data_IF_149812311751
#
_entry.id   IF_149812311751
#
_cell.length_a   1.000
_cell.length_b   1.000
_cell.length_c   1.000
_cell.angle_alpha   90.00
_cell.angle_beta   90.00
_cell.angle_gamma   90.00
#
_symmetry.space_group_name_H-M   'P 1'
#
loop_
_entity.id
_entity.type
_entity.pdbx_description
1 polymer ?
#
# COMPACT_ATOMS: atom_id res chain seq x y z
N UNK A 1 10.43 18.91 -10.34
CA UNK A 1 9.72 16.95 -10.52
C UNK A 1 8.93 17.50 -11.89
N UNK A 2 9.47 16.40 -13.45
CA UNK A 2 9.01 16.43 -13.90
C UNK A 2 7.09 15.89 -13.70
N UNK A 3 6.11 15.86 -13.92
CA UNK A 3 4.80 15.15 -13.61
C UNK A 3 4.41 13.71 -14.85
N UNK A 4 4.52 12.90 -13.72
CA UNK A 4 4.43 11.43 -15.09
C UNK A 4 2.24 11.24 -14.94
N UNK A 5 2.00 11.85 -16.57
CA UNK A 5 0.60 12.48 -16.84
C UNK A 5 0.70 11.09 -16.88
N UNK A 6 -0.92 11.16 -16.46
CA UNK A 6 -1.90 9.52 -16.57
C UNK A 6 -3.58 10.07 -16.82
N UNK A 7 -3.76 8.90 -17.87
CA UNK A 7 -5.58 9.77 -18.13
C UNK A 7 -5.79 8.30 -17.81
N UNK A 8 -7.60 8.54 -16.69
CA UNK A 8 -8.04 7.22 -16.44
C UNK A 8 -9.36 7.50 -16.74
N UNK A 9 -9.85 5.82 -17.59
CA UNK A 9 -11.00 5.54 -17.80
C UNK A 9 -11.68 4.26 -17.75
N UNK A 10 -12.86 4.36 -17.47
CA UNK A 10 -13.63 3.17 -17.20
C UNK A 10 -14.97 2.83 -17.68
N UNK A 11 -15.35 1.34 -18.40
CA UNK A 11 -16.53 1.56 -18.39
C UNK A 11 -17.21 -0.09 -17.67
N UNK A 12 -18.66 0.26 -17.68
CA UNK A 12 -19.51 -0.33 -16.49
C UNK A 12 -20.21 -1.29 -17.41
N UNK A 13 -20.80 -2.39 -17.29
CA UNK A 13 -21.84 -3.11 -18.13
C UNK A 13 -22.98 -2.37 -18.01
N UNK A 14 -23.90 -1.18 -17.61
CA UNK A 14 -24.98 -0.68 -17.28
C UNK A 14 -24.79 0.47 -17.83
N UNK A 15 -23.95 0.78 -19.24
CA UNK A 15 -23.42 2.22 -19.54
C UNK A 15 -23.61 2.25 -20.86
N UNK A 16 -23.92 2.82 -21.38
CA UNK A 16 -23.24 2.94 -23.29
C UNK A 16 -22.46 4.00 -23.25
N UNK A 17 -21.66 4.85 -23.97
CA UNK A 17 -20.68 5.28 -24.07
C UNK A 17 -20.41 5.77 -25.37
N UNK A 18 -19.77 7.43 -25.76
CA UNK A 18 -19.87 8.23 -27.26
C UNK A 18 -18.54 7.64 -27.55
N UNK A 19 -18.63 7.47 -29.08
CA UNK A 19 -16.90 7.48 -29.33
C UNK A 19 -16.60 8.77 -29.98
N UNK A 20 -15.62 9.48 -30.10
CA UNK A 20 -15.24 10.63 -30.75
C UNK A 20 -15.98 10.72 -32.01
N UNK A 21 -16.28 10.08 -33.17
CA UNK A 21 -16.86 9.68 -33.93
C UNK A 21 -18.88 10.01 -33.77
N UNK A 22 -19.44 10.25 -32.61
CA UNK A 22 -20.44 10.11 -32.59
C UNK A 22 -21.38 8.63 -32.18
N UNK A 23 -20.83 7.64 -32.84
CA UNK A 23 -21.40 6.11 -32.27
C UNK A 23 -21.61 6.01 -30.95
N UNK A 24 -22.57 5.34 -30.87
CA UNK A 24 -23.21 4.92 -29.44
C UNK A 24 -22.83 3.17 -29.74
N UNK A 25 -22.16 2.96 -28.48
CA UNK A 25 -22.38 1.64 -28.14
C UNK A 25 -22.56 1.14 -26.81
N UNK A 26 -23.54 -0.14 -26.85
CA UNK A 26 -23.41 -0.93 -25.37
C UNK A 26 -22.10 -1.37 -24.62
N UNK A 27 -22.79 -1.56 -23.24
CA UNK A 27 -21.18 -2.21 -22.64
C UNK A 27 -20.67 -3.69 -23.46
N UNK A 28 -22.05 -4.48 -24.05
CA UNK A 28 -21.45 -5.74 -24.93
C UNK A 28 -20.97 -5.85 -25.89
N UNK A 29 -21.50 -4.59 -26.93
CA UNK A 29 -20.81 -4.86 -28.33
C UNK A 29 -19.55 -3.77 -28.09
N UNK A 30 -19.23 -3.11 -27.21
CA UNK A 30 -17.73 -2.97 -26.83
C UNK A 30 -16.60 -4.33 -26.25
N UNK A 31 -17.39 -5.17 -25.64
CA UNK A 31 -16.41 -6.33 -25.23
C UNK A 31 -16.11 -7.10 -26.09
N UNK A 32 -17.32 -7.07 -26.90
CA UNK A 32 -17.48 -7.92 -27.87
C UNK A 32 -16.40 -7.95 -29.20
N UNK A 33 -16.24 -6.37 -29.08
CA UNK A 33 -15.29 -5.69 -30.46
C UNK A 33 -14.07 -6.10 -30.27
N UNK A 34 -13.62 -6.10 -28.71
CA UNK A 34 -12.38 -6.38 -27.94
C UNK A 34 -11.18 -5.02 -28.23
N UNK A 35 -12.14 -4.07 -29.21
CA UNK A 35 -10.98 -3.20 -30.04
C UNK A 35 -9.96 -2.67 -29.03
N UNK A 36 -10.12 -2.51 -27.59
CA UNK A 36 -9.02 -2.16 -26.99
C UNK A 36 -7.48 -2.87 -26.89
N UNK A 37 -7.86 -4.25 -27.41
CA UNK A 37 -7.06 -5.32 -27.38
C UNK A 37 -5.98 -4.94 -28.40
N UNK A 38 -7.05 -4.66 -29.56
CA UNK A 38 -6.72 -4.19 -30.70
C UNK A 38 -5.78 -3.02 -30.78
N UNK A 39 -6.31 -1.89 -30.00
CA UNK A 39 -5.54 -0.87 -30.34
C UNK A 39 -3.98 -0.66 -29.35
N UNK A 40 -4.24 -1.43 -28.55
CA UNK A 40 -3.17 -1.73 -27.65
C UNK A 40 -1.46 -2.09 -27.84
N UNK A 41 -2.55 -3.54 -28.70
CA UNK A 41 -1.25 -4.09 -29.31
C UNK A 41 -1.17 -4.03 -30.72
N UNK A 42 -1.10 -3.13 -31.54
CA UNK A 42 -0.54 -2.48 -32.47
C UNK A 42 0.91 -2.43 -33.05
N UNK A 43 1.15 -3.45 -33.53
CA UNK A 43 2.33 -3.93 -33.67
C UNK A 43 3.48 -2.79 -34.12
N UNK A 44 3.08 -1.34 -34.84
CA UNK A 44 3.33 -0.67 -35.49
C UNK A 44 3.64 0.50 -34.22
N UNK A 45 3.21 0.23 -32.93
CA UNK A 45 3.35 0.71 -31.49
C UNK A 45 3.76 0.44 -30.98
N UNK A 46 4.05 -0.97 -30.49
CA UNK A 46 4.12 -1.69 -29.23
C UNK A 46 6.00 -1.91 -29.02
N UNK A 47 6.38 -1.13 -27.92
CA UNK A 47 7.85 -1.93 -27.71
C UNK A 47 8.05 -3.33 -27.19
N UNK A 48 8.56 -4.25 -27.89
CA UNK A 48 8.94 -5.58 -27.49
C UNK A 48 10.21 -5.97 -27.11
N UNK A 49 11.30 -4.75 -27.20
CA UNK A 49 12.44 -5.51 -26.99
C UNK A 49 12.90 -5.33 -25.46
N UNK A 50 13.55 -6.22 -24.63
CA UNK A 50 14.29 -6.25 -23.57
C UNK A 50 15.55 -5.78 -23.17
N UNK A 51 16.08 -5.43 -22.33
CA UNK A 51 17.62 -4.79 -21.75
C UNK A 51 18.94 -5.52 -22.01
N UNK A 52 18.46 -6.85 -22.76
CA UNK A 52 20.10 -7.82 -23.27
C UNK A 52 19.83 -7.47 -24.79
N UNK A 53 18.88 -6.55 -25.44
CA UNK A 53 18.44 -6.31 -26.85
C UNK A 53 19.03 -5.36 -27.24
N UNK A 54 19.89 -5.13 -28.59
CA UNK A 54 20.22 -4.21 -29.38
C UNK A 54 20.84 -2.77 -28.53
N UNK A 55 22.02 -3.59 -27.85
CA UNK A 55 23.30 -2.58 -27.19
C UNK A 55 22.31 -1.54 -26.59
N UNK A 56 21.20 -1.76 -25.76
CA UNK A 56 20.85 -1.10 -24.68
C UNK A 56 21.34 -0.38 -24.32
N UNK A 57 22.15 -0.85 -23.40
CA UNK A 57 23.25 -0.70 -22.50
C UNK A 57 24.45 0.93 -22.46
N UNK A 58 24.58 0.22 -24.10
CA UNK A 58 25.87 1.42 -24.86
C UNK A 58 24.79 2.40 -25.20
N UNK A 59 23.48 2.70 -25.40
CA UNK A 59 22.86 3.42 -25.42
C UNK A 59 21.98 4.09 -24.13
N UNK A 60 21.94 4.04 -22.86
CA UNK A 60 22.25 4.32 -21.58
C UNK A 60 23.16 5.40 -21.31
N UNK A 61 24.60 5.08 -21.82
CA UNK A 61 25.43 6.23 -21.91
C UNK A 61 25.96 7.37 -22.44
N UNK A 62 25.53 6.64 -23.77
CA UNK A 62 25.91 7.82 -24.99
C UNK A 62 25.10 8.63 -25.42
N UNK A 63 23.84 8.77 -25.60
CA UNK A 63 23.03 9.50 -26.11
C UNK A 63 21.67 10.12 -25.26
N UNK A 64 22.13 11.50 -26.24
CA UNK A 64 21.10 12.78 -26.20
C UNK A 64 19.61 12.35 -25.99
N UNK A 65 18.42 13.05 -25.86
CA UNK A 65 17.38 12.46 -25.63
C UNK A 65 16.64 12.50 -26.90
N UNK A 66 17.06 13.19 -28.19
CA UNK A 66 16.53 13.10 -29.48
C UNK A 66 17.63 11.59 -30.58
N UNK A 67 18.29 11.61 -29.77
CA UNK A 67 19.40 10.33 -29.80
C UNK A 67 18.66 9.14 -29.58
N UNK A 68 18.10 9.02 -28.19
CA UNK A 68 17.55 7.83 -27.44
C UNK A 68 15.60 7.85 -28.41
N UNK A 69 15.49 8.80 -28.48
CA UNK A 69 13.90 8.62 -29.62
C UNK A 69 14.00 8.89 -31.08
N UNK A 70 15.17 8.63 -31.58
CA UNK A 70 15.39 8.21 -32.64
C UNK A 70 16.03 6.81 -32.43
N UNK A 71 16.63 6.29 -31.77
CA UNK A 71 16.90 4.79 -31.38
C UNK A 71 15.69 4.24 -31.24
N UNK A 72 14.94 4.28 -29.98
CA UNK A 72 13.54 3.82 -30.33
C UNK A 72 12.76 3.26 -31.00
N UNK A 73 12.24 4.48 -31.93
CA UNK A 73 11.54 4.39 -33.20
C UNK A 73 12.45 3.58 -34.18
N UNK A 74 13.56 3.65 -34.22
CA UNK A 74 14.48 2.60 -35.19
C UNK A 74 13.83 1.03 -35.04
N UNK A 75 13.86 0.53 -33.72
CA UNK A 75 14.16 -0.38 -32.86
C UNK A 75 12.24 -0.50 -32.88
N UNK A 76 11.53 0.07 -32.95
CA UNK A 76 10.14 -0.14 -33.16
C UNK A 76 9.63 -1.00 -34.58
N UNK A 77 10.02 0.22 -35.36
CA UNK A 77 10.51 -0.41 -36.76
C UNK A 77 10.76 -1.66 -36.81
N UNK A 78 12.00 -1.98 -36.57
CA UNK A 78 12.73 -3.50 -37.00
C UNK A 78 11.86 -4.83 -36.25
N UNK A 79 11.04 -4.51 -35.14
CA UNK A 79 10.39 -4.82 -34.55
C UNK A 79 8.94 -5.02 -34.82
N UNK A 80 8.71 -5.04 -36.31
CA UNK A 80 7.16 -4.47 -36.90
C UNK A 80 6.77 -6.10 -37.10
N UNK A 81 7.91 -6.86 -37.63
CA UNK A 81 8.18 -8.22 -37.85
C UNK A 81 8.70 -9.78 -36.97
N UNK A 82 8.43 -9.06 -36.00
CA UNK A 82 8.44 -10.09 -34.70
C UNK A 82 6.83 -10.88 -34.75
N UNK A 83 7.29 -12.41 -34.12
CA UNK A 83 5.61 -12.98 -33.85
C UNK A 83 5.06 -12.09 -32.76
N UNK A 84 5.88 -11.29 -31.40
CA UNK A 84 5.34 -10.61 -30.20
C UNK A 84 4.30 -10.05 -29.76
N UNK A 85 2.95 -10.71 -29.30
CA UNK A 85 2.29 -9.90 -29.47
C UNK A 85 2.16 -7.80 -28.84
N UNK A 86 2.96 -7.78 -27.87
CA UNK A 86 3.34 -7.07 -27.07
C UNK A 86 2.58 -6.78 -26.32
N UNK A 87 1.72 -7.44 -25.71
CA UNK A 87 0.72 -7.47 -24.61
C UNK A 87 1.26 -8.36 -23.49
N UNK A 88 1.37 -7.93 -21.81
CA UNK A 88 2.00 -8.42 -20.90
C UNK A 88 0.88 -8.25 -19.70
N UNK A 89 1.30 -9.24 -19.48
CA UNK A 89 0.33 -9.83 -18.03
C UNK A 89 1.26 -8.98 -16.55
N UNK A 90 0.81 -7.92 -15.61
CA UNK A 90 1.41 -7.29 -14.90
C UNK A 90 1.73 -8.13 -13.54
N UNK A 91 0.97 -9.31 -13.13
CA UNK A 91 0.72 -9.83 -12.22
C UNK A 91 1.97 -11.07 -12.42
N UNK A 92 2.19 -10.93 -13.59
CA UNK A 92 3.24 -11.92 -13.68
C UNK A 92 4.87 -11.44 -13.20
N UNK A 93 5.67 -12.41 -12.68
CA UNK A 93 6.99 -12.03 -12.46
C UNK A 93 8.11 -11.33 -13.42
N UNK A 94 7.40 -11.50 -14.68
CA UNK A 94 8.24 -11.02 -15.97
C UNK A 94 6.98 -10.44 -17.36
N UNK A 95 8.03 -9.57 -17.88
CA UNK A 95 7.01 -9.51 -19.25
C UNK A 95 6.71 -10.49 -20.40
N UNK A 96 6.12 -11.60 -20.11
CA UNK A 96 6.23 -12.68 -20.76
C UNK A 96 4.72 -12.11 -21.57
N UNK A 97 5.00 -12.37 -23.26
CA UNK A 97 4.25 -12.32 -24.12
C UNK A 97 3.09 -13.03 -24.18
N UNK A 98 1.91 -12.51 -24.10
CA UNK A 98 0.58 -13.18 -23.97
C UNK A 98 -0.15 -13.25 -25.54
N UNK A 99 -0.80 -14.39 -25.73
CA UNK A 99 -1.84 -14.75 -26.50
C UNK A 99 -3.09 -13.83 -26.66
N UNK A 100 -3.28 -13.12 -27.80
CA UNK A 100 -3.92 -11.60 -27.75
C UNK A 100 -5.62 -12.47 -27.74
N UNK A 101 -5.45 -13.44 -28.32
CA UNK A 101 -6.53 -14.19 -28.82
C UNK A 101 -7.42 -14.75 -27.38
N UNK A 102 -6.93 -15.36 -26.60
CA UNK A 102 -7.46 -15.54 -25.27
C UNK A 102 -7.49 -14.45 -24.67
N UNK A 103 -7.53 -13.53 -24.50
CA UNK A 103 -7.43 -11.98 -23.86
C UNK A 103 -8.97 -11.41 -24.54
N UNK A 104 -8.93 -11.62 -25.78
CA UNK A 104 -10.19 -11.53 -26.44
C UNK A 104 -11.04 -11.97 -26.11
N UNK A 105 -11.21 -13.45 -25.99
CA UNK A 105 -12.61 -14.58 -25.71
C UNK A 105 -12.46 -14.23 -23.90
N UNK A 106 -11.84 -13.98 -23.42
CA UNK A 106 -11.73 -13.45 -21.50
C UNK A 106 -12.58 -12.36 -21.76
N UNK A 107 -12.39 -10.83 -22.57
CA UNK A 107 -12.93 -9.95 -22.71
C UNK A 107 -14.94 -10.16 -23.10
N UNK A 108 -14.66 -10.97 -24.10
CA UNK A 108 -16.34 -11.50 -24.26
C UNK A 108 -17.05 -11.91 -23.48
N UNK A 109 -17.00 -12.36 -22.60
CA UNK A 109 -17.15 -13.31 -21.45
C UNK A 109 -17.57 -12.08 -20.28
N UNK A 110 -16.78 -10.45 -20.58
CA UNK A 110 -16.68 -9.69 -19.23
C UNK A 110 -18.14 -9.47 -18.99
N UNK A 111 -18.56 -9.35 -17.61
CA UNK A 111 -19.45 -9.41 -16.93
C UNK A 111 -19.10 -7.96 -15.71
N UNK A 112 -17.80 -7.95 -15.43
CA UNK A 112 -17.20 -7.16 -14.24
C UNK A 112 -17.24 -5.75 -14.92
N UNK A 113 -17.09 -4.52 -14.38
CA UNK A 113 -16.41 -3.56 -14.85
C UNK A 113 -15.25 -3.38 -15.53
N UNK A 114 -14.88 -2.66 -16.22
CA UNK A 114 -13.70 -2.59 -16.78
C UNK A 114 -12.95 -1.11 -16.83
N UNK A 115 -11.72 -1.52 -16.44
CA UNK A 115 -10.59 0.05 -16.32
C UNK A 115 -9.62 0.11 -17.57
N UNK A 116 -9.21 1.26 -17.70
CA UNK A 116 -8.40 1.54 -18.23
C UNK A 116 -7.33 3.07 -18.19
N UNK A 117 -6.14 2.90 -18.06
CA UNK A 117 -5.04 3.96 -17.23
C UNK A 117 -4.03 4.25 -18.31
N UNK A 118 -3.68 5.34 -18.95
CA UNK A 118 -2.31 5.55 -19.74
C UNK A 118 -1.73 6.42 -18.69
N UNK A 119 0.24 5.78 -18.99
CA UNK A 119 0.73 6.41 -18.20
C UNK A 119 2.14 6.40 -19.09
N UNK A 120 2.34 8.03 -19.47
CA UNK A 120 2.87 8.84 -19.50
C UNK A 120 4.57 9.59 -18.86
N UNK A 121 5.20 9.35 -18.62
CA UNK A 121 6.87 9.95 -18.22
C UNK A 121 7.33 11.03 -18.67
N UNK A 122 6.79 11.24 -20.12
CA UNK A 122 7.39 12.41 -20.39
C UNK A 122 9.04 12.19 -20.57
N UNK A 123 9.39 13.32 -20.22
CA UNK A 123 11.20 13.54 -20.25
C UNK A 123 11.80 12.49 -19.32
N UNK A 124 10.97 12.13 -18.17
CA UNK A 124 11.39 11.74 -16.69
C UNK A 124 11.93 10.12 -17.30
N UNK A 125 11.00 9.40 -18.28
CA UNK A 125 11.19 8.31 -18.91
C UNK A 125 12.56 8.08 -19.73
N UNK A 126 12.53 9.18 -20.54
CA UNK A 126 14.01 9.10 -21.43
C UNK A 126 15.09 9.40 -20.50
N UNK A 127 14.93 10.08 -19.46
CA UNK A 127 16.42 10.85 -18.91
C UNK A 127 16.81 9.44 -17.76
N UNK A 128 15.43 8.76 -17.93
CA UNK A 128 16.34 7.57 -16.28
C UNK A 128 16.38 6.39 -17.43
N UNK A 129 16.10 6.25 -18.74
CA UNK A 129 15.85 5.17 -19.85
C UNK A 129 15.08 3.96 -19.54
N UNK A 130 13.63 4.56 -19.11
CA UNK A 130 12.89 3.27 -19.01
C UNK A 130 12.00 3.24 -20.66
N UNK A 131 12.97 2.56 -21.50
CA UNK A 131 12.72 2.53 -22.84
C UNK A 131 11.82 0.78 -23.12
N UNK A 132 12.39 0.26 -22.32
CA UNK A 132 12.62 -1.36 -23.00
C UNK A 132 11.10 -1.84 -21.76
N UNK A 133 10.82 -3.51 -22.25
CA UNK A 133 9.75 -4.03 -21.48
C UNK A 133 9.58 -4.24 -20.06
N UNK A 134 11.18 -4.51 -19.88
CA UNK A 134 11.54 -5.31 -18.77
C UNK A 134 11.29 -3.97 -17.46
N UNK A 135 12.48 -2.68 -17.81
CA UNK A 135 12.15 -1.76 -16.87
C UNK A 135 10.87 -1.16 -16.61
N UNK A 136 10.02 -0.79 -17.52
CA UNK A 136 8.76 -0.66 -17.57
C UNK A 136 7.87 -1.50 -16.71
N UNK A 137 8.35 -3.33 -17.29
CA UNK A 137 7.22 -4.26 -15.88
C UNK A 137 7.43 -3.97 -14.83
N UNK A 138 9.01 -3.93 -14.14
CA UNK A 138 9.65 -3.49 -12.97
C UNK A 138 9.13 -2.13 -12.41
N UNK A 139 8.83 -1.22 -12.68
CA UNK A 139 8.13 -0.04 -12.64
C UNK A 139 6.99 -0.20 -11.95
N UNK A 140 6.24 -0.74 -12.68
CA UNK A 140 4.41 -1.05 -12.90
C UNK A 140 4.35 -2.02 -11.97
N UNK A 141 4.85 -3.18 -11.80
CA UNK A 141 4.70 -4.25 -10.63
C UNK A 141 4.87 -3.73 -9.35
N UNK A 142 5.81 -2.86 -8.93
CA UNK A 142 6.57 -2.48 -7.65
C UNK A 142 5.73 -1.42 -7.21
N UNK A 143 4.49 -0.75 -8.02
CA UNK A 143 3.37 0.50 -7.41
C UNK A 143 1.53 0.01 -7.65
N UNK A 144 2.29 -0.75 -8.52
CA UNK A 144 0.77 -0.80 -8.74
C UNK A 144 -0.25 -1.91 -7.89
N UNK A 145 0.44 -2.54 -7.44
CA UNK A 145 -0.12 -4.22 -6.43
C UNK A 145 -0.83 -3.28 -5.71
N UNK A 146 -0.09 -2.28 -4.91
CA UNK A 146 -0.64 -1.16 -3.76
C UNK A 146 -1.27 -0.16 -4.35
N UNK A 147 -1.65 0.03 -5.43
CA UNK A 147 -2.76 0.73 -5.89
C UNK A 147 -3.66 0.22 -5.83
N UNK A 148 -3.94 -1.43 -6.56
CA UNK A 148 -4.81 -2.11 -6.37
C UNK A 148 -5.10 -2.57 -4.90
N UNK A 149 -4.34 -2.38 -4.26
CA UNK A 149 -4.89 -2.34 -2.73
C UNK A 149 -5.85 -1.10 -1.99
N UNK A 150 -5.13 -0.63 -2.09
CA UNK A 150 -5.93 0.98 -1.57
C UNK A 150 -7.27 0.82 -2.13
N UNK A 151 -7.29 0.85 -3.53
CA UNK A 151 -8.41 0.79 -4.41
C UNK A 151 -9.30 -0.24 -4.25
N UNK A 152 -8.97 -1.24 -2.96
CA UNK A 152 -10.02 -2.78 -2.14
C UNK A 152 -10.32 -3.54 -3.55
N UNK A 153 -9.48 -3.36 -4.40
CA UNK A 153 -9.29 -4.47 -5.20
C UNK A 153 -9.15 -6.26 -4.76
N UNK A 154 -9.07 -7.25 -5.12
CA UNK A 154 -8.94 -8.81 -5.08
C UNK A 154 -8.04 -8.78 -5.49
N UNK A 155 -6.72 -9.37 -5.27
CA UNK A 155 -5.40 -9.38 -6.19
C UNK A 155 -6.18 -10.89 -6.88
N UNK A 156 -6.58 -12.10 -6.10
CA UNK A 156 -6.77 -13.08 -6.73
C UNK A 156 -7.91 -13.22 -7.79
N UNK A 157 -8.78 -12.21 -7.49
CA UNK A 157 -9.95 -12.02 -8.73
C UNK A 157 -9.50 -11.09 -9.77
N UNK A 158 -8.43 -10.74 -10.20
CA UNK A 158 -8.29 -9.48 -11.14
C UNK A 158 -7.05 -9.91 -12.30
N UNK A 159 -7.45 -9.64 -13.45
CA UNK A 159 -6.34 -9.52 -14.52
C UNK A 159 -5.68 -8.01 -14.95
N UNK A 160 -4.97 -8.05 -15.39
CA UNK A 160 -4.34 -6.82 -15.66
C UNK A 160 -3.10 -6.68 -16.50
N UNK A 161 -3.30 -6.11 -17.75
CA UNK A 161 -2.89 -6.18 -19.17
C UNK A 161 -1.97 -5.05 -19.07
N UNK A 162 -1.04 -5.14 -19.89
CA UNK A 162 -0.31 -3.50 -20.41
C UNK A 162 0.59 -4.14 -21.39
N UNK A 163 0.32 -2.87 -22.42
CA UNK A 163 1.32 -2.78 -23.63
C UNK A 163 2.05 -1.34 -23.34
N UNK A 164 3.42 -1.58 -24.35
CA UNK A 164 4.24 -0.20 -23.92
C UNK A 164 4.50 0.18 -25.29
N UNK A 165 3.94 1.78 -26.17
CA UNK A 165 3.50 2.33 -27.20
C UNK A 165 5.25 3.61 -27.12
N UNK A 166 5.86 3.22 -28.56
CA UNK A 166 6.56 4.00 -28.75
C UNK A 166 6.75 5.25 -30.19
N UNK A 167 5.18 5.01 -30.20
CA UNK A 167 5.00 5.54 -31.42
C UNK A 167 4.93 7.08 -31.48
N UNK A 168 4.92 7.86 -30.21
CA UNK A 168 5.19 9.35 -29.63
C UNK A 168 5.88 9.90 -29.49
N UNK A 169 6.94 10.75 -29.07
CA UNK A 169 8.44 11.26 -28.53
C UNK A 169 8.38 10.67 -27.51
N UNK A 170 7.95 10.10 -26.64
CA UNK A 170 7.77 8.89 -25.17
C UNK A 170 7.28 7.87 -24.88
N UNK A 171 7.86 7.02 -24.70
CA UNK A 171 7.50 5.73 -24.42
C UNK A 171 6.33 5.46 -23.42
N UNK A 172 5.06 5.43 -23.50
CA UNK A 172 4.43 5.34 -22.67
C UNK A 172 3.35 3.74 -22.64
N UNK A 173 2.75 3.82 -21.46
CA UNK A 173 1.86 2.70 -21.26
C UNK A 173 0.42 2.63 -21.60
N UNK A 174 -0.20 2.13 -22.00
CA UNK A 174 -1.55 1.80 -21.93
C UNK A 174 -1.75 0.01 -20.95
N UNK A 175 -2.52 0.49 -20.01
CA UNK A 175 -3.04 -0.91 -19.44
C UNK A 175 -4.57 -0.43 -19.18
N UNK A 176 -5.01 -2.19 -18.65
CA UNK A 176 -6.23 -2.37 -18.45
C UNK A 176 -6.81 -3.64 -17.47
N UNK A 177 -7.71 -3.33 -16.81
CA UNK A 177 -7.47 -4.48 -15.37
C UNK A 177 -9.24 -4.68 -15.71
N UNK A 178 -9.62 -5.68 -14.86
CA UNK A 178 -10.72 -5.93 -14.77
C UNK A 178 -11.19 -6.90 -13.77
N UNK A 179 -12.07 -7.47 -13.21
CA UNK A 179 -12.44 -8.25 -12.13
C UNK A 179 -13.11 -9.91 -12.33
N UNK A 180 -12.19 -10.75 -12.51
CA UNK A 180 -12.82 -11.99 -13.16
C UNK A 180 -13.93 -12.28 -12.55
N UNK A 181 -14.24 -12.16 -11.57
CA UNK A 181 -15.98 -12.48 -11.11
C UNK A 181 -15.99 -10.98 -10.40
N UNK A 182 -17.29 -10.35 -10.73
CA UNK A 182 -18.38 -9.42 -10.94
C UNK A 182 -18.27 -9.08 -8.96
N UNK A 183 -17.27 -8.54 -8.45
CA UNK A 183 -17.58 -8.15 -7.56
C UNK A 183 -17.86 -6.99 -7.12
N UNK A 184 -17.35 -5.71 -7.83
CA UNK A 184 -17.74 -4.38 -7.20
C UNK A 184 -18.37 -3.88 -8.14
N UNK A 185 -19.64 -3.32 -7.54
CA UNK A 185 -20.68 -2.04 -8.12
C UNK A 185 -19.91 -0.91 -8.79
N UNK A 186 -19.45 -0.65 -8.12
CA UNK A 186 -19.18 1.06 -8.42
C UNK A 186 -17.55 1.58 -9.35
N UNK A 187 -17.81 1.48 -10.58
CA UNK A 187 -16.56 1.47 -11.24
C UNK A 187 -15.39 2.76 -11.05
N UNK A 188 -16.34 3.93 -10.76
CA UNK A 188 -15.25 4.67 -10.06
C UNK A 188 -14.68 4.97 -8.85
N UNK A 189 -12.87 4.92 -9.02
CA UNK A 189 -11.87 5.21 -8.28
C UNK A 189 -11.83 6.92 -8.14
N UNK A 190 -10.84 6.28 -6.91
CA UNK A 190 -10.78 8.14 -6.14
C UNK A 190 -9.40 8.62 -7.12
N UNK A 191 -9.94 10.01 -7.58
CA UNK A 191 -8.53 10.33 -8.33
C UNK A 191 -7.66 11.09 -7.62
N UNK A 192 -7.47 10.50 -6.01
CA UNK A 192 -6.44 10.99 -5.41
C UNK A 192 -5.31 9.79 -5.71
N UNK A 193 -6.01 8.49 -5.40
CA UNK A 193 -4.90 7.10 -5.55
C UNK A 193 -4.41 7.10 -6.70
N UNK A 194 -5.26 7.45 -7.67
CA UNK A 194 -4.58 7.79 -9.20
C UNK A 194 -3.75 8.43 -9.31
N UNK A 195 -3.37 9.98 -8.57
CA UNK A 195 -2.25 11.02 -8.56
C UNK A 195 -1.71 10.68 -7.32
N UNK A 196 -1.67 9.81 -7.00
CA UNK A 196 -0.68 8.70 -5.79
C UNK A 196 0.35 7.84 -6.78
N UNK A 197 -0.51 7.13 -7.32
CA UNK A 197 0.33 5.93 -8.33
C UNK A 197 1.25 6.57 -9.34
N UNK A 198 0.82 7.77 -9.89
CA UNK A 198 1.75 8.85 -11.15
C UNK A 198 2.76 9.12 -10.38
N UNK A 199 2.47 9.91 -9.02
CA UNK A 199 3.68 10.39 -8.37
C UNK A 199 4.51 8.92 -7.85
N UNK A 200 4.16 7.65 -7.29
CA UNK A 200 4.97 6.70 -7.21
C UNK A 200 5.91 6.11 -8.40
N UNK A 201 5.26 6.25 -9.60
CA UNK A 201 5.75 5.84 -10.78
C UNK A 201 6.99 6.76 -10.67
N UNK A 202 6.59 8.15 -10.76
CA UNK A 202 7.31 8.72 -11.18
C UNK A 202 8.78 8.74 -10.09
N UNK A 203 8.55 8.82 -8.82
CA UNK A 203 10.14 8.17 -8.15
C UNK A 203 10.83 7.27 -8.33
N UNK A 204 9.97 5.91 -8.68
CA UNK A 204 10.41 4.79 -8.78
C UNK A 204 11.01 4.72 -9.77
N UNK A 205 10.92 5.49 -11.14
CA UNK A 205 11.73 6.15 -12.24
C UNK A 205 12.97 7.06 -11.88
N UNK A 206 12.88 7.95 -11.12
CA UNK A 206 14.07 8.55 -10.73
C UNK A 206 15.02 8.06 -9.72
N UNK A 207 14.59 7.23 -9.01
CA UNK A 207 15.94 7.23 -7.75
C UNK A 207 15.35 5.69 -7.43
N UNK A 208 14.99 4.67 -8.29
CA UNK A 208 15.04 3.34 -8.35
C UNK A 208 15.51 2.65 -7.18
N UNK A 209 16.67 2.46 -6.86
CA UNK A 209 17.21 1.37 -6.24
C UNK A 209 16.77 2.14 -4.51
N UNK A 210 17.24 3.80 -4.12
CA UNK A 210 16.88 4.19 -3.15
C UNK A 210 15.39 4.12 -2.70
N UNK A 211 14.47 4.36 -3.15
CA UNK A 211 13.35 4.56 -3.47
C UNK A 211 12.68 2.99 -2.89
N UNK A 212 13.57 2.40 -3.68
CA UNK A 212 12.81 0.54 -3.12
C UNK A 212 13.34 0.42 -1.75
N UNK A 213 14.36 0.92 -1.51
CA UNK A 213 15.13 0.33 -0.49
C UNK A 213 14.37 1.24 1.32
N UNK A 214 13.67 2.37 0.54
CA UNK A 214 12.98 2.96 1.47
C UNK A 214 11.79 2.40 1.25
N UNK A 215 10.82 1.71 0.25
CA UNK A 215 9.68 1.35 0.44
C UNK A 215 9.51 -0.06 1.16
N UNK A 216 10.26 -0.80 1.07
CA UNK A 216 10.48 -1.65 1.54
C UNK A 216 11.01 -2.15 3.05
N UNK A 217 11.76 -1.46 3.78
CA UNK A 217 12.04 -0.96 5.58
C UNK A 217 10.79 -0.22 5.60
N UNK A 218 9.51 0.81 4.81
CA UNK A 218 8.59 1.03 5.12
C UNK A 218 7.95 -0.42 4.97
N UNK A 219 7.77 -0.94 4.60
CA UNK A 219 6.61 -2.18 4.43
C UNK A 219 6.88 -3.17 5.76
N UNK A 220 8.20 -3.37 5.87
CA UNK A 220 8.55 -4.09 7.24
C UNK A 220 7.85 -3.57 8.19
N UNK A 221 8.36 -2.55 8.63
CA UNK A 221 8.08 -1.35 9.62
C UNK A 221 6.72 -1.59 10.09
N UNK A 222 5.81 -1.25 8.79
CA UNK A 222 4.49 -1.57 9.21
C UNK A 222 3.72 -3.00 8.91
N UNK A 223 4.39 -4.19 8.53
CA UNK A 223 3.86 -5.12 8.70
C UNK A 223 4.35 -5.95 10.15
N UNK A 224 6.05 -5.06 11.05
CA UNK A 224 6.10 -5.86 12.41
C UNK A 224 5.44 -5.19 13.22
N UNK A 225 4.70 -3.60 13.12
CA UNK A 225 4.04 -2.68 13.48
C UNK A 225 2.57 -3.38 14.26
N UNK A 226 2.02 -4.03 13.01
CA UNK A 226 0.87 -4.72 12.84
C UNK A 226 0.83 -6.18 13.84
N UNK A 227 1.78 -6.83 13.78
CA UNK A 227 2.41 -8.06 14.69
C UNK A 227 2.17 -7.12 16.34
N UNK A 228 2.74 -6.31 16.45
CA UNK A 228 3.27 -6.38 17.38
C UNK A 228 1.64 -5.94 17.96
N UNK A 229 0.62 -5.01 17.38
CA UNK A 229 -0.62 -4.57 17.70
C UNK A 229 -1.67 -5.73 17.99
N UNK A 230 -1.31 -7.22 17.14
CA UNK A 230 -2.26 -8.29 17.04
C UNK A 230 -1.74 -8.99 18.63
N UNK A 231 -0.38 -9.38 18.94
CA UNK A 231 0.07 -9.51 19.65
C UNK A 231 -0.26 -9.33 20.99
N UNK A 232 -0.79 -7.65 21.36
CA UNK A 232 -0.61 -6.99 22.41
C UNK A 232 -2.34 -7.75 23.00
N UNK A 233 -3.16 -8.31 22.34
CA UNK A 233 -3.92 -9.01 22.85
C UNK A 233 -3.96 -10.48 23.22
N UNK A 234 -3.01 -10.92 23.33
CA UNK A 234 -2.18 -12.42 23.51
C UNK A 234 -1.33 -12.12 24.73
N UNK A 235 -0.78 -10.95 24.52
CA UNK A 235 0.03 -10.49 25.95
C UNK A 235 -1.18 -10.63 27.47
N UNK A 236 -2.20 -9.74 26.50
CA UNK A 236 -3.36 -10.08 28.03
C UNK A 236 -4.04 -11.03 28.27
N UNK A 237 -4.27 -11.72 27.43
CA UNK A 237 -4.53 -12.95 27.29
C UNK A 237 -3.69 -14.35 28.14
N UNK A 238 -2.28 -14.13 28.10
CA UNK A 238 -1.58 -15.51 28.68
C UNK A 238 -1.28 -14.96 30.17
N UNK A 239 -1.69 -16.00 30.88
CA UNK A 239 -1.19 -15.51 32.10
C UNK A 239 -0.17 -15.97 32.89
N UNK A 240 1.05 -15.46 31.95
CA UNK A 240 2.43 -15.32 32.21
C UNK A 240 2.53 -14.34 32.93
N UNK A 241 2.18 -13.50 34.02
CA UNK A 241 2.85 -12.45 34.79
C UNK A 241 3.51 -13.58 35.69
N UNK A 242 5.07 -13.41 34.92
CA UNK A 242 6.20 -13.71 35.73
C UNK A 242 6.01 -13.65 36.98
N UNK A 243 6.09 -14.63 38.24
CA UNK A 243 5.97 -14.41 39.68
C UNK A 243 7.55 -14.23 40.02
N UNK A 244 8.24 -13.28 39.72
CA UNK A 244 9.58 -12.47 39.73
C UNK A 244 9.34 -11.86 40.78
N UNK A 245 9.73 -11.59 42.24
CA UNK A 245 10.02 -10.47 42.92
C UNK A 245 10.70 -8.58 42.62
N UNK A 246 11.34 -9.02 41.59
CA UNK A 246 11.84 -7.87 40.79
C UNK A 246 10.24 -6.75 39.79
N UNK A 247 9.50 -7.23 39.78
CA UNK A 247 8.68 -6.98 38.94
C UNK A 247 7.33 -6.63 39.61
N UNK A 248 7.76 -6.48 41.13
CA UNK A 248 6.06 -5.94 41.89
C UNK A 248 6.02 -4.62 41.93
N UNK A 249 6.48 -3.74 41.45
CA UNK A 249 6.32 -2.52 41.73
C UNK A 249 6.45 -1.99 40.02
N UNK A 250 6.61 -2.54 39.34
CA UNK A 250 6.07 -2.52 38.04
C UNK A 250 4.53 -3.08 37.70
N UNK A 251 4.37 -3.82 38.31
CA UNK A 251 3.16 -4.64 38.09
C UNK A 251 2.21 -4.20 38.97
N UNK A 252 2.21 -3.19 40.64
CA UNK A 252 1.73 -2.20 41.14
C UNK A 252 1.46 -0.79 40.45
N UNK A 253 2.47 -0.62 39.36
CA UNK A 253 2.33 0.57 38.51
C UNK A 253 1.42 0.71 36.97
N UNK A 254 1.35 -0.66 36.62
CA UNK A 254 0.55 -1.35 35.52
C UNK A 254 -0.89 -1.17 35.98
N UNK A 255 -1.06 -1.46 37.39
CA UNK A 255 -2.67 -1.70 38.10
C UNK A 255 -3.05 -0.38 38.35
N UNK A 256 -2.11 0.61 38.62
CA UNK A 256 -2.87 2.04 39.17
C UNK A 256 -3.02 3.21 37.60
N UNK A 257 -2.18 2.79 36.70
CA UNK A 257 -2.50 3.17 35.20
C UNK A 257 -3.39 2.64 34.45
N UNK A 258 -3.66 1.38 34.74
CA UNK A 258 -5.25 0.85 33.67
C UNK A 258 -6.21 1.57 34.81
N UNK A 259 -6.24 1.62 36.19
CA UNK A 259 -7.43 1.69 37.02
C UNK A 259 -8.21 3.64 36.35
N UNK A 260 -6.58 4.21 36.52
CA UNK A 260 -6.88 5.58 35.95
C UNK A 260 -7.45 6.03 34.55
N UNK A 261 -7.11 5.16 33.46
CA UNK A 261 -7.19 4.96 32.12
C UNK A 261 -8.85 4.52 32.31
N UNK A 262 -9.10 3.42 32.89
CA UNK A 262 -10.38 3.07 33.03
C UNK A 262 -11.59 4.11 33.42
N UNK A 263 -11.07 5.23 34.84
CA UNK A 263 -11.24 5.97 35.27
C UNK A 263 -12.17 7.46 34.62
N UNK A 264 -10.91 7.51 33.85
CA UNK A 264 -11.47 8.25 32.66
C UNK A 264 -12.57 8.07 31.54
N UNK A 265 -12.55 6.91 31.19
CA UNK A 265 -13.22 5.89 30.26
C UNK A 265 -14.82 5.60 30.44
N UNK A 266 -15.03 5.89 31.74
CA UNK A 266 -16.20 5.72 32.12
C UNK A 266 -17.52 6.78 31.71
N UNK A 267 -17.12 7.79 31.79
CA UNK A 267 -18.19 8.80 31.20
C UNK A 267 -18.46 9.19 29.81
N UNK A 268 -17.02 8.49 29.08
CA UNK A 268 -17.12 8.71 27.37
C UNK A 268 -17.14 7.67 26.67
N UNK A 269 -18.38 8.35 25.51
CA UNK A 269 -18.41 7.29 24.69
C UNK A 269 -17.62 7.69 23.57
N UNK A 270 -16.95 6.22 23.06
CA UNK A 270 -15.97 6.37 21.57
C UNK A 270 -14.57 7.37 21.96
N UNK A 271 -13.77 6.41 22.56
CA UNK A 271 -12.73 7.19 23.24
C UNK A 271 -11.36 6.67 22.67
N UNK A 272 -10.34 7.31 21.74
CA UNK A 272 -9.27 6.95 21.53
C UNK A 272 -8.31 7.70 22.36
N UNK A 273 -6.87 7.32 22.14
CA UNK A 273 -5.52 7.39 22.70
C UNK A 273 -5.55 8.83 22.45
N UNK A 274 -5.64 9.76 21.36
CA UNK A 274 -5.51 11.08 20.89
C UNK A 274 -6.15 12.19 21.90
N UNK A 275 -7.78 11.76 22.91
CA UNK A 275 -8.29 11.77 23.36
C UNK A 275 -8.14 12.00 24.86
N UNK A 276 -7.28 10.82 25.37
CA UNK A 276 -6.90 10.61 26.35
C UNK A 276 -5.84 11.98 27.70
N UNK A 277 -6.09 12.44 28.38
CA UNK A 277 -5.29 13.12 29.07
C UNK A 277 -4.19 13.26 29.33
N UNK A 278 -3.41 13.93 29.33
CA UNK A 278 -2.03 13.48 29.31
C UNK A 278 -1.57 13.05 30.56
N UNK A 279 -1.87 13.16 31.89
CA UNK A 279 -1.52 11.69 32.31
C UNK A 279 -1.57 10.72 31.90
N UNK A 280 -3.11 10.06 31.46
CA UNK A 280 -3.05 9.12 30.96
C UNK A 280 -2.17 8.25 29.66
N UNK A 281 -2.28 9.72 28.72
CA UNK A 281 -1.00 9.23 27.68
C UNK A 281 0.24 8.46 28.72
N UNK A 282 0.57 9.24 29.23
CA UNK A 282 1.44 8.33 30.62
C UNK A 282 1.57 7.22 31.32
N UNK A 283 0.26 7.10 31.24
CA UNK A 283 0.14 5.70 32.02
C UNK A 283 0.01 4.74 30.86
N UNK A 284 -0.43 4.79 29.96
CA UNK A 284 -0.30 4.38 28.53
C UNK A 284 1.28 3.54 28.20
N UNK A 285 2.45 4.50 28.82
CA UNK A 285 3.52 4.16 28.71
C UNK A 285 4.23 3.48 29.32
N UNK A 286 3.46 3.44 30.60
CA UNK A 286 3.76 2.50 31.84
C UNK A 286 3.51 1.49 31.55
N UNK A 287 2.18 1.07 31.05
CA UNK A 287 1.36 -0.17 30.48
C UNK A 287 2.82 -0.43 29.09
N UNK A 288 2.93 -0.33 28.24
CA UNK A 288 4.04 -0.41 26.88
C UNK A 288 5.20 -1.04 28.03
N UNK A 289 5.54 -0.44 28.91
CA UNK A 289 6.95 -0.64 29.56
C UNK A 289 6.37 -2.02 30.53
N UNK A 290 5.70 -2.12 31.04
CA UNK A 290 5.50 -3.60 31.63
C UNK A 290 5.14 -4.57 30.33
N UNK A 291 4.42 -4.37 29.38
CA UNK A 291 4.50 -5.53 28.08
C UNK A 291 5.50 -5.39 27.71
N UNK A 292 6.62 -4.99 27.48
CA UNK A 292 7.75 -5.20 27.38
C UNK A 292 8.92 -5.91 28.20
N UNK A 293 8.55 -6.00 29.84
CA UNK A 293 9.41 -6.17 30.82
C UNK A 293 8.63 -8.43 30.91
N UNK A 294 7.53 -8.16 30.65
CA UNK A 294 6.45 -9.22 31.11
C UNK A 294 6.15 -10.57 29.74
N UNK A 295 6.51 -9.56 28.93
CA UNK A 295 6.38 -10.56 27.68
C UNK A 295 7.19 -10.64 26.56
N UNK A 296 7.86 -11.75 26.24
CA UNK A 296 9.25 -12.21 25.59
C UNK A 296 8.82 -11.82 23.79
N UNK A 297 7.63 -12.32 23.04
CA UNK A 297 7.15 -11.93 21.97
C UNK A 297 7.04 -10.53 21.74
N UNK A 298 6.53 -9.87 22.92
CA UNK A 298 5.84 -8.42 22.35
C UNK A 298 7.41 -7.74 22.87
N UNK A 299 8.16 -8.02 23.81
CA UNK A 299 9.73 -7.57 23.51
C UNK A 299 10.62 -8.07 22.50
N UNK A 300 10.74 -8.90 21.74
CA UNK A 300 11.27 -9.26 20.36
C UNK A 300 10.68 -8.69 19.23
N UNK A 301 9.34 -8.48 19.19
CA UNK A 301 8.95 -7.82 17.97
C UNK A 301 9.28 -6.25 18.28
N UNK A 302 9.02 -5.79 19.18
CA UNK A 302 9.75 -4.32 19.55
C UNK A 302 10.51 -3.76 19.39
N UNK A 303 11.90 -4.60 19.32
CA UNK A 303 13.11 -4.59 18.97
C UNK A 303 13.59 -4.42 17.86
N UNK A 304 12.78 -5.58 16.73
CA UNK A 304 12.83 -5.66 15.92
C UNK A 304 12.36 -4.29 15.10
N UNK A 305 11.31 -3.80 15.57
CA UNK A 305 10.07 -2.87 15.08
C UNK A 305 11.54 -1.21 15.42
N UNK A 306 11.91 -1.28 16.81
CA UNK A 306 13.01 -0.35 17.14
C UNK A 306 14.27 -0.50 16.12
N UNK A 307 14.77 -1.48 15.73
CA UNK A 307 16.33 -1.88 14.36
C UNK A 307 15.62 -1.42 13.19
N UNK A 308 14.28 -1.87 12.88
CA UNK A 308 14.00 -1.55 11.46
C UNK A 308 14.25 0.31 10.89
N UNK A 309 13.46 0.96 12.30
CA UNK A 309 13.15 2.45 12.32
C UNK A 309 15.08 3.29 11.98
N UNK A 310 15.67 2.43 13.34
CA UNK A 310 16.90 2.55 12.68
C UNK A 310 17.16 2.14 11.00
N UNK A 311 17.44 1.52 10.92
CA UNK A 311 18.16 1.01 9.95
C UNK A 311 17.40 1.82 8.72
N UNK A 312 16.05 2.27 8.12
CA UNK A 312 15.61 3.02 7.45
C UNK A 312 16.14 4.46 8.01
N UNK A 313 16.50 4.72 9.45
CA UNK A 313 17.50 6.15 9.56
C UNK A 313 18.75 6.50 8.76
N UNK A 314 19.19 4.97 9.00
CA UNK A 314 20.92 4.90 8.82
C UNK A 314 21.11 4.80 6.89
N UNK A 315 20.11 4.99 6.62
CA UNK A 315 20.53 4.71 4.72
C UNK A 315 21.05 5.62 4.33
N UNK A 316 22.18 5.07 3.62
CA UNK A 316 23.45 5.76 3.18
C UNK A 316 22.47 6.53 1.83
N UNK A 317 21.95 7.45 1.90
CA UNK A 317 21.55 8.20 0.87
C UNK A 317 21.89 9.46 0.69
N UNK A 318 22.37 10.12 -0.85
CA UNK A 318 22.77 11.46 -0.98
C UNK A 318 21.78 12.45 -1.28
N UNK A 319 20.79 11.67 -2.05
CA UNK A 319 19.37 12.86 -2.36
C UNK A 319 18.90 13.52 -0.87
N UNK A 320 19.21 14.54 -0.78
CA UNK A 320 18.32 15.72 0.30
C UNK A 320 16.93 15.47 0.16
N UNK A 321 15.86 15.58 -0.51
CA UNK A 321 14.68 15.11 -1.01
C UNK A 321 14.42 13.62 0.00
N UNK A 322 14.94 12.84 -0.54
CA UNK A 322 14.89 11.79 -0.19
C UNK A 322 15.07 11.39 1.47
N UNK A 323 16.55 11.86 1.79
CA UNK A 323 16.40 12.10 3.38
C UNK A 323 15.14 12.87 4.49
N UNK A 324 14.83 13.88 3.67
CA UNK A 324 13.92 14.56 3.81
C UNK A 324 12.72 13.81 4.18
N UNK A 325 12.27 13.16 3.35
CA UNK A 325 10.95 12.15 3.24
C UNK A 325 11.16 10.87 3.77
N UNK A 326 12.44 10.44 4.29
CA UNK A 326 13.03 9.15 4.95
C UNK A 326 12.30 10.00 6.83
N UNK A 327 12.84 10.87 6.71
CA UNK A 327 11.97 12.02 8.29
C UNK A 327 11.22 12.06 8.34
N UNK A 328 10.02 12.86 7.50
CA UNK A 328 8.92 12.31 7.48
C UNK A 328 8.23 11.20 7.54
N UNK A 329 8.56 9.88 6.98
CA UNK A 329 8.19 9.01 7.29
C UNK A 329 8.61 8.27 8.31
N UNK A 330 9.66 8.43 9.68
CA UNK A 330 9.63 8.20 11.00
C UNK A 330 9.03 8.41 11.90
N UNK A 331 9.04 10.18 11.76
CA UNK A 331 8.03 10.64 12.30
C UNK A 331 6.87 10.55 12.68
N UNK A 332 6.16 10.54 11.27
CA UNK A 332 4.60 9.62 11.15
C UNK A 332 4.83 8.59 11.54
N UNK A 333 5.62 7.47 11.18
CA UNK A 333 5.83 6.34 12.15
C UNK A 333 5.45 6.11 13.42
N UNK A 334 6.23 7.15 14.20
CA UNK A 334 6.24 6.59 15.57
C UNK A 334 4.87 7.49 16.03
N UNK A 335 4.42 8.62 15.68
CA UNK A 335 3.20 9.03 15.49
C UNK A 335 2.11 8.26 15.71
N UNK A 336 2.08 7.04 14.34
CA UNK A 336 1.25 6.26 13.93
C UNK A 336 1.40 4.85 15.01
N UNK A 337 2.39 4.92 15.84
CA UNK A 337 3.18 3.63 16.70
C UNK A 337 1.85 4.03 18.05
N UNK A 338 2.61 5.26 18.53
CA UNK A 338 1.69 5.52 19.52
C UNK A 338 0.10 5.14 19.90
N UNK A 339 -0.08 5.87 18.40
CA UNK A 339 -1.96 5.61 18.57
C UNK A 339 -2.49 4.53 18.37
N UNK A 340 -1.85 3.68 17.81
CA UNK A 340 -2.40 2.19 17.29
C UNK A 340 -1.84 1.10 18.29
N UNK A 341 -1.07 1.13 19.30
CA UNK A 341 -0.95 0.51 20.22
C UNK A 341 -1.68 1.00 21.51
N UNK A 342 -1.45 2.29 21.58
CA UNK A 342 -2.25 3.15 22.46
C UNK A 342 -3.83 2.94 22.70
N UNK A 343 -4.42 3.31 21.30
CA UNK A 343 -5.97 2.50 20.93
C UNK A 343 -5.97 1.17 21.50
N UNK A 344 -5.06 0.39 21.16
CA UNK A 344 -5.42 -1.49 21.47
C UNK A 344 -5.33 -1.45 22.68
N UNK A 345 -4.58 -0.74 22.91
CA UNK A 345 -4.30 -1.37 25.24
C UNK A 345 -5.89 -0.82 25.57
N UNK A 346 -6.44 0.60 25.52
CA UNK A 346 -7.82 1.18 25.76
C UNK A 346 -8.69 0.33 25.26
N UNK A 347 -8.79 -0.44 24.51
CA UNK A 347 -9.99 -1.14 23.68
C UNK A 347 -9.67 -2.52 24.63
N UNK A 348 -8.66 -2.81 25.17
CA UNK A 348 -8.58 -4.14 25.66
C UNK A 348 -9.03 -4.01 26.99
N UNK A 349 -8.42 -3.03 28.03
CA UNK A 349 -8.88 -2.43 29.17
C UNK A 349 -10.25 -2.73 28.81
N UNK A 350 -10.99 -1.99 28.05
CA UNK A 350 -12.33 -1.36 28.34
C UNK A 350 -13.43 -2.70 27.87
N UNK A 351 -12.27 -3.46 26.63
CA UNK A 351 -13.35 -4.63 27.10
C UNK A 351 -13.29 -6.05 28.06
N UNK A 352 -12.48 -5.91 28.87
CA UNK A 352 -12.41 -6.82 29.82
C UNK A 352 -12.79 -5.71 31.36
N UNK A 353 -13.43 -4.44 31.25
CA UNK A 353 -14.14 -3.80 32.51
C UNK A 353 -15.34 -4.23 31.94
N UNK A 354 -16.44 -4.31 30.68
CA UNK A 354 -17.33 -4.37 30.28
C UNK A 354 -18.10 -5.69 30.17
N UNK A 355 -16.91 -7.13 30.35
CA UNK A 355 -17.35 -8.16 30.14
C UNK A 355 -17.07 -8.77 31.93
N UNK A 356 -17.08 -8.10 32.66
CA UNK A 356 -16.40 -8.74 34.56
C UNK A 356 -17.32 -7.80 34.74
N UNK A 357 -18.41 -7.57 35.21
CA UNK A 357 -19.38 -7.39 36.20
C UNK A 357 -18.73 -5.59 36.93
N UNK A 358 -19.64 -4.72 36.71
CA UNK A 358 -18.62 -3.36 37.78
C UNK A 358 -19.02 -3.64 38.95
N UNK A 359 -19.03 -4.54 39.70
CA UNK A 359 -18.73 -4.84 41.21
C UNK A 359 -17.30 -5.09 41.51
N UNK A 360 -16.68 -5.90 40.70
CA UNK A 360 -15.16 -6.55 40.53
C UNK A 360 -14.40 -4.96 41.43
N UNK A 361 -14.40 -3.83 40.35
CA UNK A 361 -13.50 -2.65 40.76
C UNK A 361 -13.25 -1.61 42.35
N UNK A 362 -14.26 -2.50 43.15
CA UNK A 362 -14.22 -1.97 44.96
C UNK A 362 -12.91 -2.22 45.56
N UNK A 363 -12.14 -2.79 44.62
CA UNK A 363 -11.27 -3.14 46.10
C UNK A 363 -10.00 -3.62 44.95
N UNK A 364 -8.15 -3.32 45.38
CA UNK A 364 -7.39 -3.76 45.04
C UNK A 364 -7.18 -5.01 45.10
N UNK A 365 -7.41 -5.87 45.94
CA UNK A 365 -7.66 -7.45 46.08
C UNK A 365 -8.34 -8.34 45.48
N UNK A 366 -9.48 -7.60 44.69
CA UNK A 366 -10.34 -7.90 43.36
C UNK A 366 -10.04 -7.78 41.95
N UNK A 367 -8.76 -6.91 41.97
CA UNK A 367 -7.96 -6.72 40.80
C UNK A 367 -7.20 -8.02 40.03
N UNK A 368 -6.57 -8.48 41.29
CA UNK A 368 -5.48 -9.70 40.53
C UNK A 368 -7.01 -11.18 40.24
N UNK A 369 -7.98 -10.96 40.77
CA UNK A 369 -8.97 -11.92 40.35
C UNK A 369 -10.06 -11.25 38.95
N UNK A 370 -9.88 -10.11 38.77
CA UNK A 370 -10.56 -9.45 37.67
C UNK A 370 -9.38 -9.23 36.37
N UNK A 371 -8.23 -9.50 36.63
CA UNK A 371 -7.06 -9.96 35.97
C UNK A 371 -7.02 -10.78 35.60
N UNK A 372 -7.24 -12.09 36.32
CA UNK A 372 -7.51 -13.11 36.21
C UNK A 372 -8.64 -14.28 35.21
N UNK A 373 -9.61 -13.08 35.37
CA UNK A 373 -10.94 -13.37 35.08
C UNK A 373 -10.88 -12.54 33.72
N UNK A 374 -10.93 -11.45 33.45
CA UNK A 374 -10.34 -10.65 32.40
C UNK A 374 -9.22 -11.58 31.27
N UNK A 375 -8.08 -12.61 31.74
CA UNK A 375 -7.06 -13.05 30.91
C UNK A 375 -7.99 -14.65 30.53
N UNK A 376 -9.20 -15.01 31.07
CA UNK A 376 -10.00 -16.08 30.70
C UNK A 376 -10.93 -15.76 29.57
N UNK A 377 -11.07 -15.04 29.58
CA UNK A 377 -12.30 -14.22 28.62
C UNK A 377 -11.63 -14.36 26.94
N UNK A 378 -10.57 -13.64 27.39
CA UNK A 378 -9.48 -13.57 26.19
C UNK A 378 -9.49 -14.65 25.61
N UNK A 379 -9.43 -16.21 25.97
CA UNK A 379 -9.12 -17.11 24.98
C UNK A 379 -10.61 -17.59 24.33
N UNK A 380 -11.51 -17.03 24.50
CA UNK A 380 -12.72 -16.91 24.21
C UNK A 380 -13.39 -16.35 22.56
N UNK A 381 -13.08 -15.51 22.59
CA UNK A 381 -13.01 -14.43 21.13
C UNK A 381 -12.19 -14.13 20.12
N UNK A 382 -12.10 -15.63 19.02
CA UNK A 382 -11.78 -15.31 17.92
C UNK A 382 -12.60 -14.85 16.74
N UNK A 383 -12.55 -13.15 16.65
CA UNK A 383 -13.14 -12.73 15.52
C UNK A 383 -12.61 -12.07 14.74
N UNK A 384 -11.63 -12.97 13.81
CA UNK A 384 -10.41 -12.33 13.03
C UNK A 384 -10.60 -11.55 12.04
N UNK A 385 -12.02 -11.75 11.53
CA UNK A 385 -12.75 -11.00 10.65
C UNK A 385 -12.74 -9.24 10.92
N UNK A 386 -13.18 -9.12 12.29
CA UNK A 386 -13.38 -7.54 12.95
C UNK A 386 -12.18 -6.64 12.58
N UNK A 387 -11.00 -7.74 13.06
CA UNK A 387 -9.30 -7.28 13.41
C UNK A 387 -8.95 -6.59 11.87
N UNK A 388 -9.31 -7.70 11.03
CA UNK A 388 -8.83 -7.46 9.65
C UNK A 388 -9.44 -6.39 8.96
N UNK A 389 -10.34 -6.13 8.98
CA UNK A 389 -11.35 -4.91 8.50
C UNK A 389 -10.79 -3.70 9.03
N UNK A 390 -10.46 -3.56 10.27
CA UNK A 390 -9.82 -2.31 11.41
C UNK A 390 -8.18 -2.19 10.59
N UNK A 391 -7.81 -2.61 10.67
CA UNK A 391 -6.20 -2.95 9.73
C UNK A 391 -6.11 -2.63 8.52
N UNK A 392 -7.39 -2.71 7.81
CA UNK A 392 -6.97 -2.33 6.81
C UNK A 392 -7.89 -0.93 6.27
N UNK A 393 -8.65 -0.30 6.88
CA UNK A 393 -9.34 0.95 7.21
C UNK A 393 -8.17 1.75 7.77
N UNK A 394 -7.37 1.36 8.58
CA UNK A 394 -6.10 2.61 9.04
C UNK A 394 -4.89 2.40 8.45
N UNK A 395 -5.02 1.39 7.32
CA UNK A 395 -3.82 1.26 6.45
C UNK A 395 -3.94 1.97 5.43
N UNK A 396 -5.58 2.02 5.04
CA UNK A 396 -5.78 3.26 3.98
C UNK A 396 -6.54 4.48 4.12
N UNK A 397 -6.04 4.62 5.81
CA UNK A 397 -6.90 5.98 5.99
C UNK A 397 -5.05 6.49 6.06
N UNK A 398 -3.89 5.79 6.09
CA UNK A 398 -2.20 6.39 6.47
C UNK A 398 -2.24 6.77 4.85
N UNK A 399 -2.36 5.64 4.26
CA UNK A 399 -1.59 5.71 2.73
C UNK A 399 -2.33 7.06 2.49
N UNK A 400 -4.11 7.56 2.64
CA UNK A 400 -4.67 8.64 1.89
C UNK A 400 -3.99 10.02 2.63
N UNK A 401 -3.36 10.14 4.09
CA UNK A 401 -2.95 11.04 4.80
C UNK A 401 -1.00 11.35 4.06
N UNK A 402 -0.76 10.00 3.61
CA UNK A 402 0.59 10.52 2.74
C UNK A 402 0.30 11.36 1.56
N UNK A 403 -0.97 10.55 1.29
CA UNK A 403 -0.99 11.71 -0.06
C UNK A 403 -1.50 12.71 0.19
N UNK A 404 -1.79 13.33 1.35
CA UNK A 404 -2.29 14.35 1.45
C UNK A 404 -0.99 15.19 1.84
N UNK A 405 0.13 14.92 2.28
CA UNK A 405 1.71 15.32 2.90
C UNK A 405 2.11 15.52 1.48
N UNK A 406 2.24 14.44 0.44
CA UNK A 406 3.02 14.45 -0.93
C UNK A 406 2.69 15.69 -1.53
N UNK A 407 0.90 16.35 -1.55
CA UNK A 407 0.43 17.31 -2.12
C UNK A 407 1.04 18.74 -1.50
N UNK A 408 0.88 18.35 -0.29
CA UNK A 408 1.39 19.80 0.24
C UNK A 408 2.71 20.18 -0.02
N UNK A 409 3.69 19.05 -0.11
CA UNK A 409 5.31 19.05 -0.43
C UNK A 409 4.97 19.58 -1.86
N UNK A 410 3.86 19.16 -2.67
CA UNK A 410 4.33 19.66 -4.36
C UNK A 410 3.46 20.95 -4.52
N UNK A 411 2.42 21.44 -3.19
CA UNK A 411 2.20 23.00 -3.79
C UNK A 411 2.80 23.92 -3.21
N UNK A 412 3.92 23.15 -2.40
CA UNK A 412 4.51 24.53 -1.70
C UNK A 412 5.90 24.50 -2.63
N UNK A 413 6.31 23.83 -3.59
CA UNK A 413 7.30 23.74 -4.90
C UNK A 413 6.42 24.81 -6.11
N UNK A 414 5.62 25.27 -6.04
CA UNK A 414 5.00 25.81 -6.99
C UNK A 414 5.18 27.33 -6.97
N UNK A 415 4.92 27.61 -5.45
CA UNK A 415 5.85 29.14 -5.47
C UNK A 415 6.97 29.33 -4.87
#
# INVERSE_FOLDING_TARGET
>A
MNKVWTAFNFITPNTSYKTKLGNIHNFKEWVNSAMVVDYITRKDKCVTFNENENNYDAMKLMMTKDEKIAWYRSHLKMNQNNNQSGLYNLLDTKPIDIEINDVKKELKSLKSNFWELIINPGDLGLDNNILCKDKWHEVLQKNFERFLKINKFDLDNINVYYSIHGNTNYPHVHMFWYEKEAKRKKAKLDLNSINVFAYKVGLSIKYDEDYQKINELTKTIWDTRKQITQIINDCFANNQVVDNNQNQNLYGQFIKASKSILDELQDKKNISYMRLSDQNKANIEIIKSFLLTSDNDYSKLFNIYQKQIQDLNELNIEDKFLREKIKKIIDKEMDDFQKQVGNKIIKSLLKAYDENNKNAFKSISSFGNFFRSFMNIFRLSRSEWALRNLAEREFLAKDLKELEMVEEIYRGRLH
#
